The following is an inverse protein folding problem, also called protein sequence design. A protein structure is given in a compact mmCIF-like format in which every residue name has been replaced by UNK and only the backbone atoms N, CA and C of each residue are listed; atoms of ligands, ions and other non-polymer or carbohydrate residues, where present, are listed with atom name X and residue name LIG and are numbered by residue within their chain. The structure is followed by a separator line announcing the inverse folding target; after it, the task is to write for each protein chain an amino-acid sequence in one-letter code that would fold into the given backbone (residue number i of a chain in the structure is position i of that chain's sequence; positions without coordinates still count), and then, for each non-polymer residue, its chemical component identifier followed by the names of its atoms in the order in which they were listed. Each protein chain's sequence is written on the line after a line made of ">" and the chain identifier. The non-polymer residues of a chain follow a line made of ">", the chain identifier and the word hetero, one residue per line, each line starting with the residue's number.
data_IF_183886080999
#
_entry.id   IF_183886080999
#
_cell.length_a   1.000
_cell.length_b   1.000
_cell.length_c   1.000
_cell.angle_alpha   90.00
_cell.angle_beta   90.00
_cell.angle_gamma   90.00
#
_symmetry.space_group_name_H-M   'P 1'
#
loop_
_entity.id
_entity.type
_entity.pdbx_description
1 polymer ?
#
# COMPACT_ATOMS: atom_id res chain seq x y z
N UNK A 1 10.60 -22.76 6.26
CA UNK A 1 11.30 -22.54 4.25
C UNK A 1 10.43 -21.38 3.75
N UNK A 2 10.90 -20.52 3.17
CA UNK A 2 9.79 -19.82 2.09
C UNK A 2 9.75 -20.60 0.99
N UNK A 3 8.08 -20.91 0.05
CA UNK A 3 8.47 -21.51 -1.12
C UNK A 3 7.98 -20.09 -2.18
N UNK A 4 7.94 -20.26 -3.19
CA UNK A 4 7.80 -18.96 -3.94
C UNK A 4 6.99 -19.22 -5.13
N UNK A 5 5.83 -18.95 -5.51
CA UNK A 5 5.10 -18.99 -6.02
C UNK A 5 4.98 -17.57 -7.09
N UNK A 6 4.41 -18.14 -8.19
CA UNK A 6 4.24 -16.72 -9.25
C UNK A 6 3.35 -15.96 -9.00
N UNK A 7 3.50 -14.61 -9.35
CA UNK A 7 2.64 -13.55 -9.08
C UNK A 7 1.47 -13.63 -9.81
N UNK A 8 0.33 -13.72 -9.76
CA UNK A 8 -1.43 -13.49 -10.43
C UNK A 8 -1.13 -12.34 -10.93
N UNK A 9 -0.97 -11.86 -12.16
CA UNK A 9 -1.19 -10.98 -12.54
C UNK A 9 -2.18 -10.60 -13.13
N UNK A 10 -2.77 -11.79 -13.66
CA UNK A 10 -4.66 -11.48 -14.32
C UNK A 10 -5.44 -10.84 -13.07
N UNK A 11 -4.98 -11.53 -11.69
CA UNK A 11 -6.29 -10.99 -10.51
C UNK A 11 -5.48 -9.77 -10.43
N UNK A 12 -5.02 -9.60 -10.52
CA UNK A 12 -4.18 -8.48 -10.13
C UNK A 12 -4.96 -6.72 -10.56
N UNK A 13 -5.11 -7.62 -12.15
CA UNK A 13 -5.18 -6.70 -13.36
C UNK A 13 -6.78 -6.71 -13.14
N UNK A 14 -7.83 -7.62 -13.09
CA UNK A 14 -8.72 -7.80 -12.79
C UNK A 14 -9.46 -7.00 -11.55
N UNK A 15 -8.60 -7.04 -10.55
CA UNK A 15 -8.75 -6.08 -9.42
C UNK A 15 -8.76 -4.39 -9.56
N UNK A 16 -7.51 -4.54 -10.17
CA UNK A 16 -6.96 -2.33 -10.50
C UNK A 16 -8.04 -2.36 -11.40
N UNK A 17 -8.86 -2.98 -12.75
CA UNK A 17 -9.58 -2.55 -13.70
C UNK A 17 -11.16 -2.66 -12.92
N UNK A 18 -11.43 -3.13 -11.66
CA UNK A 18 -12.91 -3.13 -11.05
C UNK A 18 -12.69 -2.29 -10.30
N UNK A 19 -11.66 -1.71 -9.66
CA UNK A 19 -11.54 -0.40 -8.53
C UNK A 19 -10.90 0.75 -8.95
N UNK A 20 -10.43 0.48 -9.97
CA UNK A 20 -9.33 2.27 -10.48
C UNK A 20 -10.48 3.61 -10.55
N UNK A 21 -11.94 3.38 -10.36
CA UNK A 21 -13.13 4.55 -10.47
C UNK A 21 -13.71 4.21 -9.27
N UNK A 22 -13.46 3.52 -8.36
CA UNK A 22 -14.42 3.33 -6.71
C UNK A 22 -13.48 2.59 -6.06
N UNK A 23 -13.76 3.01 -4.63
CA UNK A 23 -13.06 2.36 -3.47
C UNK A 23 -13.84 0.72 -3.12
N UNK A 24 -12.71 0.04 -2.79
CA UNK A 24 -13.23 -1.13 -1.93
C UNK A 24 -13.43 -0.79 -0.62
N UNK A 25 -14.93 -1.21 -0.23
CA UNK A 25 -15.10 -0.52 1.02
C UNK A 25 -14.43 -1.77 2.11
N UNK A 26 -13.66 -2.62 2.05
CA UNK A 26 -12.51 -3.45 2.76
C UNK A 26 -11.63 -2.58 3.10
N UNK A 27 -11.20 -1.21 2.48
CA UNK A 27 -9.95 -0.51 2.93
C UNK A 27 -9.94 1.39 3.00
N UNK A 28 -10.07 1.48 3.42
CA UNK A 28 -9.89 3.41 3.37
C UNK A 28 -9.43 4.33 2.49
N UNK A 29 -10.37 5.65 1.89
CA UNK A 29 -9.57 5.86 1.31
C UNK A 29 -8.99 6.99 1.92
N UNK A 30 -7.80 7.12 1.31
CA UNK A 30 -6.69 8.74 1.98
C UNK A 30 -7.03 9.62 1.47
N UNK A 31 -7.46 9.94 0.37
CA UNK A 31 -7.90 10.91 -0.83
C UNK A 31 -7.49 12.29 0.14
N UNK A 32 -7.14 13.11 0.13
CA UNK A 32 -6.54 14.17 0.68
C UNK A 32 -5.92 14.59 2.49
N UNK A 33 -5.42 12.90 2.66
CA UNK A 33 -4.81 12.63 3.85
C UNK A 33 -3.53 12.29 3.43
N UNK A 34 -2.90 12.63 2.31
CA UNK A 34 -1.41 12.23 2.25
C UNK A 34 -1.32 11.21 0.88
N UNK A 35 -2.29 10.89 0.33
CA UNK A 35 -3.03 10.49 -1.07
C UNK A 35 -3.09 8.87 -1.10
N UNK A 36 -3.89 8.28 -1.68
CA UNK A 36 -5.08 7.10 -1.74
C UNK A 36 -3.66 6.14 -3.37
N UNK A 37 -2.66 6.41 -3.88
CA UNK A 37 -1.91 5.66 -4.62
C UNK A 37 -1.80 4.41 -4.50
N UNK A 38 -0.88 4.48 -3.36
CA UNK A 38 -0.09 3.15 -2.61
C UNK A 38 -1.10 2.59 -2.28
N UNK A 39 -2.02 2.95 -1.62
CA UNK A 39 -3.16 2.20 -0.86
C UNK A 39 -3.66 1.41 -2.27
N UNK A 40 -4.11 1.58 -3.14
CA UNK A 40 -4.70 1.13 -4.31
C UNK A 40 -3.68 0.05 -4.97
N UNK A 41 -2.34 0.54 -5.01
CA UNK A 41 -1.58 -0.24 -5.51
C UNK A 41 -1.12 -1.39 -4.68
N UNK A 42 -1.34 -0.96 -3.45
CA UNK A 42 -1.13 -2.36 -2.88
C UNK A 42 -2.11 -3.42 -2.31
N UNK A 43 -3.52 -3.04 -2.76
CA UNK A 43 -4.95 -3.69 -2.70
C UNK A 43 -4.30 -4.34 -4.42
N UNK A 44 -4.08 -3.93 -5.19
CA UNK A 44 -4.05 -4.88 -6.41
C UNK A 44 -3.18 -5.81 -5.97
N UNK A 45 -1.68 -5.62 -5.69
CA UNK A 45 -0.65 -6.48 -4.81
C UNK A 45 -1.20 -7.58 -4.21
N UNK A 46 -2.35 -7.27 -3.36
CA UNK A 46 -2.50 -8.48 -2.69
C UNK A 46 -3.41 -9.13 -3.34
N UNK A 47 -4.22 -8.67 -4.20
CA UNK A 47 -5.10 -9.91 -5.28
C UNK A 47 -4.29 -10.25 -5.90
N UNK A 48 -3.32 -10.17 -6.61
CA UNK A 48 -2.05 -11.15 -7.33
C UNK A 48 -1.33 -11.85 -6.57
N UNK A 49 -1.48 -11.54 -4.79
CA UNK A 49 -0.64 -12.46 -4.72
C UNK A 49 -1.12 -13.16 -3.41
N UNK A 50 -2.44 -12.54 -2.34
CA UNK A 50 -2.82 -13.45 -1.63
C UNK A 50 -1.96 -13.55 -0.17
N UNK A 51 -1.16 -13.18 0.25
CA UNK A 51 0.05 -12.78 1.15
C UNK A 51 0.46 -11.69 1.61
N UNK A 52 0.25 -11.52 3.10
CA UNK A 52 0.64 -10.39 3.11
C UNK A 52 2.14 -10.31 4.20
N UNK A 53 3.02 -9.71 4.36
CA UNK A 53 4.04 -9.40 5.66
C UNK A 53 3.94 -8.96 6.69
N UNK A 54 3.87 -9.82 8.07
CA UNK A 54 3.20 -8.94 9.30
C UNK A 54 4.30 -8.63 9.70
N UNK A 55 5.57 -8.50 9.39
CA UNK A 55 6.81 -7.61 10.05
C UNK A 55 6.36 -6.79 10.74
N UNK A 56 6.57 -6.13 11.86
CA UNK A 56 6.52 -4.32 12.15
C UNK A 56 7.10 -3.66 11.72
N UNK A 57 6.63 -2.52 11.61
CA UNK A 57 7.28 -1.15 10.44
C UNK A 57 7.87 -1.58 9.68
N UNK A 58 8.47 -2.91 9.00
CA UNK A 58 9.19 -3.01 8.01
C UNK A 58 8.49 -4.30 6.67
N UNK A 59 7.38 -4.85 7.90
CA UNK A 59 6.52 -5.34 6.35
C UNK A 59 5.50 -4.85 5.76
N UNK A 60 4.80 -5.29 5.20
CA UNK A 60 3.72 -5.22 3.82
C UNK A 60 1.73 -5.49 4.03
N UNK A 61 1.16 -4.81 5.10
CA UNK A 61 -0.11 -5.35 5.40
C UNK A 61 -1.00 -4.76 5.71
N UNK A 62 -1.96 -4.58 5.57
CA UNK A 62 -3.53 -3.90 6.49
C UNK A 62 -4.05 -4.60 7.11
N UNK A 63 -4.63 -4.17 8.46
CA UNK A 63 -5.42 -5.35 9.42
C UNK A 63 -6.63 -3.95 9.60
N UNK A 64 -6.35 -2.70 9.74
CA UNK A 64 -7.47 -1.87 9.36
C UNK A 64 -6.77 -0.53 10.11
N UNK A 65 -7.16 0.49 9.72
CA UNK A 65 -7.01 1.94 9.28
C UNK A 65 -6.37 2.66 10.41
N UNK A 66 -5.97 2.07 11.73
CA UNK A 66 -5.15 2.21 12.50
C UNK A 66 -3.99 1.32 12.72
N UNK A 67 -4.01 0.57 12.15
CA UNK A 67 -3.08 -0.90 12.26
C UNK A 67 -2.96 -1.56 10.83
N UNK A 68 -1.74 -0.77 10.03
CA UNK A 68 -0.96 -1.70 8.93
C UNK A 68 -0.06 -1.02 8.66
N UNK A 69 1.24 -1.23 8.20
CA UNK A 69 2.97 -1.23 7.82
C UNK A 69 2.72 -0.17 7.00
N UNK A 70 3.83 0.87 7.17
CA UNK A 70 3.97 2.15 6.35
C UNK A 70 4.24 1.56 4.60
N UNK A 71 4.45 0.70 4.01
CA UNK A 71 4.34 0.23 2.85
C UNK A 71 3.51 -0.24 2.38
N UNK A 72 2.26 -0.36 3.06
CA UNK A 72 0.48 -0.16 2.70
C UNK A 72 0.59 1.15 2.45
N UNK A 73 0.96 2.30 2.78
CA UNK A 73 0.26 3.08 1.77
C UNK A 73 1.37 4.76 1.69
N UNK A 74 2.59 4.23 2.04
CA UNK A 74 3.65 4.92 1.39
C UNK A 74 4.52 4.55 -0.01
N UNK A 75 5.00 5.37 -0.58
CA UNK A 75 5.58 5.42 -1.92
C UNK A 75 6.99 5.19 -1.65
N UNK A 76 7.66 5.46 -0.80
CA UNK A 76 9.22 4.97 -0.41
C UNK A 76 9.34 3.75 0.27
N UNK A 77 8.00 3.92 1.38
CA UNK A 77 8.48 2.22 1.84
C UNK A 77 7.49 1.15 1.20
N UNK A 78 7.12 1.20 0.14
CA UNK A 78 6.35 0.03 -0.71
C UNK A 78 7.90 0.23 -1.56
N UNK A 79 8.53 0.66 -2.26
CA UNK A 79 9.81 0.57 -2.58
C UNK A 79 10.92 -0.36 -2.33
N UNK A 80 10.87 0.20 -0.73
CA UNK A 80 12.28 -0.36 0.24
C UNK A 80 11.40 -2.08 0.56
N UNK A 81 10.18 -1.89 0.91
CA UNK A 81 9.66 -3.54 1.06
C UNK A 81 9.56 -4.57 -0.17
N UNK A 82 9.46 -4.02 -0.92
CA UNK A 82 9.43 -5.13 -2.64
C UNK A 82 10.99 -4.91 -3.18
N UNK A 83 11.78 -4.19 -2.86
CA UNK A 83 12.81 -4.61 -3.51
C UNK A 83 13.93 -5.32 -2.16
N UNK A 84 13.66 -5.63 -1.06
CA UNK A 84 14.18 -5.54 0.04
C UNK A 84 13.61 -6.74 0.47
N UNK A 85 12.70 -7.45 0.74
CA UNK A 85 11.53 -8.40 1.18
C UNK A 85 12.36 -9.62 0.93
N UNK A 86 12.84 -10.37 1.80
CA UNK A 86 13.66 -11.54 2.21
C UNK A 86 12.24 -13.09 2.59
N UNK A 87 11.34 -12.37 3.53
CA UNK A 87 10.17 -13.14 4.06
C UNK A 87 9.01 -13.36 2.93
N UNK A 88 7.75 -13.62 3.91
CA UNK A 88 6.87 -13.52 3.21
C UNK A 88 6.16 -12.19 2.28
N UNK A 89 5.20 -12.49 1.29
CA UNK A 89 4.75 -11.45 0.78
C UNK A 89 5.21 -11.55 -0.83
N UNK A 90 4.72 -10.21 -1.63
CA UNK A 90 5.27 -10.13 -2.71
C UNK A 90 6.91 -9.61 -2.90
N UNK A 91 7.95 -9.87 -3.43
CA UNK A 91 9.02 -9.23 -4.02
C UNK A 91 9.28 -8.72 -5.11
N UNK A 92 10.30 -7.76 -5.77
CA UNK A 92 10.42 -7.02 -6.84
C UNK A 92 12.09 -6.24 -7.17
N UNK A 93 12.41 -6.23 -8.14
CA UNK A 93 13.69 -5.53 -8.68
C UNK A 93 13.14 -4.56 -9.64
N UNK A 94 14.53 -3.58 -9.29
CA UNK A 94 14.04 -1.72 -10.07
C UNK A 94 14.81 -2.54 -11.51
N UNK A 95 13.51 -2.54 -12.58
CA UNK A 95 14.02 -2.73 -13.87
C UNK A 95 13.70 -1.62 -14.73
N UNK A 96 14.17 -1.50 -16.21
CA UNK A 96 13.71 -1.07 -17.45
C UNK A 96 12.23 -0.62 -17.95
N UNK A 97 11.94 0.26 -18.39
CA UNK A 97 10.55 -0.18 -18.95
C UNK A 97 10.27 -0.95 -19.79
N UNK A 98 11.57 -1.78 -20.97
CA UNK A 98 11.25 -2.78 -21.66
C UNK A 98 11.60 -4.36 -20.85
N UNK A 99 11.20 -4.13 -19.91
CA UNK A 99 11.72 -5.23 -18.91
C UNK A 99 10.00 -5.21 -18.48
N UNK A 100 9.06 -4.41 -18.21
CA UNK A 100 8.71 -4.18 -17.30
C UNK A 100 7.03 -5.21 -18.19
N UNK A 101 6.29 -5.80 -16.79
CA UNK A 101 5.03 -6.49 -17.42
C UNK A 101 3.71 -6.33 -16.91
N UNK A 102 2.92 -6.60 -17.39
CA UNK A 102 1.23 -6.18 -17.18
C UNK A 102 1.42 -6.60 -15.06
N UNK A 103 0.76 -5.56 -14.43
CA UNK A 103 0.40 -5.34 -13.15
C UNK A 103 1.88 -5.70 -12.68
N UNK A 104 3.23 -4.93 -13.07
CA UNK A 104 4.34 -4.34 -12.49
C UNK A 104 4.04 -2.96 -11.99
N UNK A 105 4.46 -2.57 -10.99
CA UNK A 105 4.28 -1.10 -10.29
C UNK A 105 5.23 0.04 -10.97
N UNK A 106 4.66 0.91 -11.07
CA UNK A 106 5.47 2.21 -11.33
C UNK A 106 5.71 3.63 -10.51
N UNK A 107 6.74 3.70 -10.01
CA UNK A 107 6.44 5.17 -9.29
C UNK A 107 6.94 6.05 -10.07
N UNK A 108 6.22 7.45 -9.96
CA UNK A 108 6.58 8.43 -10.92
C UNK A 108 7.20 10.08 -9.45
N UNK A 109 7.96 10.88 -9.96
CA UNK A 109 8.53 11.51 -9.00
C UNK A 109 8.91 12.89 -9.49
N UNK A 110 9.68 13.27 -8.50
CA UNK A 110 10.15 14.60 -9.33
C UNK A 110 11.68 15.34 -8.26
N UNK A 111 12.66 16.49 -8.67
CA UNK A 111 13.56 16.22 -7.73
C UNK A 111 13.78 17.06 -6.73
N UNK A 112 12.57 17.56 -7.02
CA UNK A 112 12.58 18.66 -4.85
C UNK A 112 11.95 17.38 -4.10
N UNK A 113 10.86 16.51 -4.29
CA UNK A 113 10.35 15.92 -2.99
C UNK A 113 10.71 14.05 -3.41
N UNK A 114 11.43 13.73 -4.49
CA UNK A 114 11.84 12.23 -4.75
C UNK A 114 10.49 12.04 -5.29
N UNK A 115 9.88 10.67 -4.92
CA UNK A 115 8.86 9.44 -5.69
C UNK A 115 7.59 10.20 -4.92
N UNK A 116 6.67 10.37 -5.41
CA UNK A 116 5.49 10.54 -4.83
C UNK A 116 3.88 10.16 -5.15
N UNK A 117 4.33 9.73 -6.19
CA UNK A 117 3.14 8.67 -7.29
C UNK A 117 3.16 7.27 -7.34
N UNK A 118 2.43 6.46 -7.08
CA UNK A 118 2.37 4.95 -7.23
C UNK A 118 1.05 4.43 -8.26
N UNK A 119 1.95 3.68 -9.28
CA UNK A 119 0.65 3.32 -10.56
C UNK A 119 1.13 1.83 -10.52
N UNK A 120 -0.02 1.18 -11.27
CA UNK A 120 0.04 -0.42 -11.58
C UNK A 120 -0.12 0.00 -12.76
N UNK A 121 0.53 -1.01 -14.07
CA UNK A 121 0.47 -1.02 -15.39
C UNK A 121 -1.07 -2.22 -15.89
N UNK A 122 -2.18 -1.64 -16.38
CA UNK A 122 -3.18 -2.70 -16.35
C UNK A 122 -3.27 -2.94 -18.03
N UNK A 123 -2.38 -2.49 -18.46
CA UNK A 123 -1.87 -2.80 -20.35
C UNK A 123 -1.57 -1.79 -21.27
N UNK A 124 -1.47 -2.04 -22.26
CA UNK A 124 -0.43 -1.63 -23.40
C UNK A 124 -0.81 -1.12 -24.66
N UNK A 125 -0.72 0.04 -25.12
CA UNK A 125 -0.73 0.50 -26.29
C UNK A 125 0.34 1.16 -27.29
N UNK A 126 0.43 1.00 -28.27
CA UNK A 126 1.68 1.03 -28.71
C UNK A 126 3.21 1.50 -28.66
N UNK A 127 3.41 2.58 -28.00
CA UNK A 127 4.20 3.07 -27.24
C UNK A 127 4.17 3.02 -25.94
N UNK A 128 3.07 2.99 -25.73
CA UNK A 128 3.23 3.76 -24.25
C UNK A 128 2.29 2.70 -23.16
N UNK A 129 2.35 2.58 -21.75
CA UNK A 129 1.80 1.93 -20.96
C UNK A 129 0.57 2.32 -20.63
N UNK A 130 -0.37 2.02 -20.29
CA UNK A 130 -1.97 2.10 -19.65
C UNK A 130 -1.68 1.93 -18.26
N UNK A 131 -2.17 2.74 -17.21
CA UNK A 131 -2.09 2.62 -15.98
C UNK A 131 -3.42 2.78 -15.50
N UNK A 132 -3.67 2.73 -13.97
CA UNK A 132 -4.28 2.50 -13.11
C UNK A 132 -4.21 3.19 -11.56
N UNK A 133 -4.76 3.94 -10.96
CA UNK A 133 -4.11 4.87 -10.13
C UNK A 133 -5.36 5.28 -8.53
N UNK A 134 -4.91 5.65 -8.15
CA UNK A 134 -6.19 6.46 -7.18
C UNK A 134 -5.28 8.08 -6.86
N UNK A 135 -6.12 8.60 -5.96
CA UNK A 135 -5.71 10.04 -5.71
C UNK A 135 -6.02 10.77 -6.99
N UNK A 136 -5.98 10.39 -8.35
CA UNK A 136 -6.49 11.44 -9.11
C UNK A 136 -6.93 9.90 -10.49
N UNK A 137 -7.87 9.89 -9.98
CA UNK A 137 -8.08 8.61 -10.22
C UNK A 137 -8.18 8.27 -11.82
N UNK A 138 -7.49 6.95 -11.98
CA UNK A 138 -7.37 6.44 -13.54
C UNK A 138 -7.41 5.08 -13.90
N UNK A 139 -8.32 5.07 -14.70
CA UNK A 139 -8.23 3.41 -15.42
C UNK A 139 -7.75 3.46 -16.71
N UNK A 140 -6.57 2.57 -16.87
CA UNK A 140 -6.52 2.56 -18.01
C UNK A 140 -5.67 3.60 -18.93
N UNK A 141 -5.33 4.84 -18.16
CA UNK A 141 -4.65 6.27 -18.64
C UNK A 141 -3.36 5.97 -19.21
N UNK A 142 -3.18 6.47 -20.32
CA UNK A 142 -1.55 6.54 -21.33
C UNK A 142 -0.77 7.17 -19.79
N UNK A 143 0.42 6.44 -19.84
CA UNK A 143 1.19 6.96 -18.75
C UNK A 143 2.02 8.48 -19.70
N UNK A 144 2.16 8.05 -20.73
CA UNK A 144 2.47 9.15 -21.87
C UNK A 144 1.90 10.95 -21.76
N UNK A 145 0.87 10.64 -21.10
CA UNK A 145 -0.55 11.93 -20.13
C UNK A 145 0.11 12.58 -18.65
N UNK A 146 1.07 11.66 -18.02
CA UNK A 146 1.47 11.88 -16.71
C UNK A 146 2.46 12.63 -16.55
N UNK A 147 2.96 14.11 -15.84
CA UNK A 147 4.37 15.09 -15.86
C UNK A 147 4.77 14.59 -14.73
N UNK A 148 5.85 14.41 -14.82
CA UNK A 148 6.77 13.85 -14.06
C UNK A 148 8.27 13.66 -14.08
N UNK A 149 9.39 14.11 -13.79
CA UNK A 149 11.09 14.24 -13.98
C UNK A 149 11.37 13.13 -13.63
N UNK A 150 11.27 12.37 -12.72
CA UNK A 150 11.76 10.67 -12.69
C UNK A 150 10.66 9.48 -12.80
N UNK A 151 10.90 8.44 -13.06
CA UNK A 151 10.41 7.49 -12.82
C UNK A 151 11.05 6.22 -12.80
N UNK A 152 10.31 4.68 -11.51
CA UNK A 152 10.92 3.92 -12.12
C UNK A 152 10.30 2.63 -12.06
N UNK A 153 10.56 1.44 -12.43
CA UNK A 153 9.49 0.17 -12.68
C UNK A 153 10.09 -1.02 -11.70
N UNK A 154 8.89 -1.34 -10.78
CA UNK A 154 9.12 -2.34 -9.78
C UNK A 154 8.76 -4.05 -10.65
N UNK A 155 9.55 -4.34 -11.43
CA UNK A 155 9.15 -5.49 -11.78
C UNK A 155 8.29 -6.74 -10.68
N UNK A 156 7.03 -7.40 -10.42
CA UNK A 156 7.29 -8.19 -9.23
C UNK A 156 7.70 -9.69 -9.93
N UNK A 157 8.76 -9.92 -9.20
CA UNK A 157 9.02 -11.44 -9.50
C UNK A 157 8.43 -12.72 -9.14
N UNK A 158 7.73 -12.82 -8.02
CA UNK A 158 7.02 -13.66 -7.45
C UNK A 158 6.34 -13.43 -5.88
N UNK A 159 6.23 -14.11 -5.19
CA UNK A 159 5.31 -14.31 -4.08
C UNK A 159 5.92 -15.22 -3.21
N UNK A 160 6.64 -15.02 -1.59
CA UNK A 160 6.94 -15.60 -1.21
C UNK A 160 6.18 -15.52 0.20
N UNK A 161 5.60 -17.28 0.24
CA UNK A 161 4.83 -17.55 1.61
C UNK A 161 5.26 -19.01 2.48
N UNK A 162 4.95 -18.92 4.01
CA UNK A 162 5.56 -20.25 4.49
C UNK A 162 4.11 -21.58 4.45
N UNK A 163 3.19 -20.90 4.24
CA UNK A 163 2.10 -22.12 4.07
C UNK A 163 0.99 -21.99 3.00
N UNK A 164 0.60 -22.52 2.18
CA UNK A 164 -0.36 -22.07 0.97
C UNK A 164 -1.55 -20.97 1.86
N UNK A 165 -1.85 -20.07 1.25
CA UNK A 165 -2.77 -18.44 1.92
C UNK A 165 -4.15 -19.47 1.09
N UNK A 166 -5.54 -19.10 2.26
CA UNK A 166 -6.71 -19.18 2.23
C UNK A 166 -6.90 -19.09 -0.14
N UNK A 167 -7.55 -20.23 -0.18
CA UNK A 167 -8.00 -20.51 -1.58
C UNK A 167 -9.10 -19.47 -2.21
N UNK A 168 -9.86 -18.41 -1.30
CA UNK A 168 -10.63 -17.40 -1.53
C UNK A 168 -10.48 -15.82 -1.73
N UNK A 169 -8.83 -15.92 -1.67
CA UNK A 169 -8.55 -14.45 -1.10
C UNK A 169 -9.16 -13.44 -1.87
N UNK A 170 -8.62 -13.85 -3.45
CA UNK A 170 -8.80 -12.88 -4.14
C UNK A 170 -10.40 -12.44 -4.76
N UNK A 171 -11.05 -14.08 -4.55
CA UNK A 171 -12.69 -13.79 -4.60
C UNK A 171 -13.39 -12.74 -3.30
N UNK A 172 -12.81 -12.94 -1.96
CA UNK A 172 -13.12 -12.24 -1.24
C UNK A 172 -12.96 -10.56 -0.86
N UNK A 173 -11.81 -10.49 -1.71
CA UNK A 173 -11.37 -9.03 -2.07
C UNK A 173 -12.65 -8.45 -2.99
N UNK A 174 -12.89 -9.29 -4.37
CA UNK A 174 -13.52 -8.79 -5.49
C UNK A 174 -14.86 -8.64 -4.83
N UNK A 175 -15.83 -9.29 -3.86
CA UNK A 175 -16.66 -9.28 -3.48
C UNK A 175 -16.47 -8.51 -1.96
N UNK A 176 -15.69 -7.77 -1.58
CA UNK A 176 -15.44 -6.97 -0.51
C UNK A 176 -16.09 -7.39 1.09
N UNK A 177 -15.10 -8.97 1.12
CA UNK A 177 -15.87 -9.79 1.80
C UNK A 177 -14.21 -9.99 2.90
N UNK A 178 -14.65 -9.68 4.23
CA UNK A 178 -12.76 -9.31 5.04
C UNK A 178 -12.17 -10.95 4.90
N UNK A 179 -10.93 -10.22 4.71
CA UNK A 179 -9.72 -11.40 4.09
C UNK A 179 -9.11 -11.63 5.46
N UNK A 180 -9.19 -10.88 6.27
CA UNK A 180 -8.61 -11.35 7.67
C UNK A 180 -9.36 -12.49 8.50
N UNK A 181 -8.77 -13.88 8.28
CA UNK A 181 -8.98 -14.58 8.76
C UNK A 181 -10.23 -15.09 9.55
N UNK A 182 -11.17 -16.49 9.63
CA UNK A 182 -11.75 -16.77 10.33
C UNK A 182 -11.11 -18.11 11.48
N UNK A 183 -9.94 -17.44 11.79
CA UNK A 183 -8.98 -18.33 12.88
C UNK A 183 -9.64 -18.32 14.17
N UNK A 184 -10.61 -17.08 14.27
CA UNK A 184 -11.09 -16.58 15.72
C UNK A 184 -12.45 -17.45 15.82
N UNK A 185 -12.97 -17.75 15.16
CA UNK A 185 -14.20 -18.29 15.65
C UNK A 185 -14.58 -19.49 16.12
N UNK A 186 -13.45 -20.50 16.96
CA UNK A 186 -13.44 -21.54 17.77
C UNK A 186 -13.26 -21.51 18.71
N UNK A 187 -13.14 -20.17 19.75
CA UNK A 187 -12.82 -19.99 20.99
C UNK A 187 -13.72 -18.99 21.82
N UNK A 188 -14.58 -18.69 21.05
CA UNK A 188 -15.97 -17.69 21.99
C UNK A 188 -17.29 -18.51 22.27
N UNK A 189 -17.18 -19.60 23.26
CA UNK A 189 -17.81 -20.20 24.28
C UNK A 189 -17.90 -19.52 25.54
N UNK A 190 -18.60 -18.60 25.98
CA UNK A 190 -18.70 -18.20 27.26
C UNK A 190 -18.12 -17.25 28.16
N UNK A 191 -18.39 -15.83 27.81
CA UNK A 191 -17.69 -15.22 28.83
C UNK A 191 -18.84 -14.23 29.00
N UNK A 192 -19.81 -13.98 30.62
CA UNK A 192 -20.62 -13.54 30.50
C UNK A 192 -20.77 -11.85 30.82
N UNK A 193 -22.00 -11.56 30.36
CA UNK A 193 -21.85 -9.41 30.89
C UNK A 193 -21.14 -9.63 32.25
N UNK A 194 -20.51 -8.63 32.61
CA UNK A 194 -20.30 -7.69 33.44
C UNK A 194 -18.72 -6.77 33.30
N UNK A 195 -19.13 -5.61 32.79
CA UNK A 195 -17.73 -4.77 32.99
C UNK A 195 -18.29 -3.46 32.52
N UNK A 196 -19.03 -2.68 32.32
CA UNK A 196 -19.69 -1.31 32.05
C UNK A 196 -19.04 -0.83 33.22
N UNK A 197 -17.81 0.23 33.05
CA UNK A 197 -17.43 1.21 33.56
C UNK A 197 -15.69 2.16 33.14
N UNK A 198 -15.72 3.05 33.26
CA UNK A 198 -13.96 3.43 33.03
C UNK A 198 -13.57 4.01 31.48
N UNK A 199 -14.43 4.45 30.79
CA UNK A 199 -12.83 5.33 30.02
C UNK A 199 -13.54 6.53 30.13
N UNK A 200 -12.01 6.73 30.92
CA UNK A 200 -11.85 8.47 30.90
C UNK A 200 -11.58 9.02 29.55
N UNK A 201 -12.18 10.37 29.16
CA UNK A 201 -12.03 10.96 28.57
C UNK A 201 -10.65 11.50 27.98
N UNK A 202 -9.82 11.21 27.01
CA UNK A 202 -8.98 11.40 26.26
C UNK A 202 -8.40 13.12 26.40
N UNK A 203 -7.78 13.82 27.09
CA UNK A 203 -7.47 14.77 26.84
C UNK A 203 -5.93 15.13 26.08
N UNK A 204 -6.63 16.04 25.12
CA UNK A 204 -4.98 16.41 24.24
C UNK A 204 -4.12 17.56 24.83
N UNK A 205 -2.41 16.83 24.67
CA UNK A 205 -1.81 17.48 25.45
C UNK A 205 -1.61 19.19 24.17
N UNK A 206 -1.59 19.95 25.05
CA UNK A 206 -1.62 21.42 24.61
C UNK A 206 -0.06 21.27 24.73
N UNK A 207 0.65 21.86 23.82
CA UNK A 207 2.02 22.15 23.21
C UNK A 207 2.34 23.52 23.24
N UNK A 208 2.99 23.70 24.80
CA UNK A 208 3.25 25.36 24.76
C UNK A 208 4.14 26.03 23.96
N UNK A 209 3.84 27.20 23.47
CA UNK A 209 4.80 27.30 22.46
C UNK A 209 6.47 28.54 23.36
N UNK A 210 7.35 27.50 22.58
CA UNK A 210 8.54 27.89 22.71
C UNK A 210 9.16 29.55 23.03
N UNK A 211 9.24 30.10 24.17
CA UNK A 211 9.31 31.60 24.28
C UNK A 211 10.87 31.82 23.84
N UNK A 212 10.90 33.19 22.37
CA UNK A 212 12.19 33.59 21.77
C UNK A 212 12.51 34.03 23.10
N UNK A 213 13.76 33.29 23.17
CA UNK A 213 15.10 34.60 23.82
C UNK A 213 15.24 35.66 22.81
N UNK A 214 15.54 36.53 23.04
CA UNK A 214 15.98 37.72 22.53
C UNK A 214 17.63 37.79 22.74
N UNK A 215 18.11 37.63 21.83
CA UNK A 215 19.78 38.05 22.26
C UNK A 215 19.99 39.33 21.78
N UNK A 216 19.98 40.33 23.18
CA UNK A 216 20.35 41.53 23.00
C UNK A 216 22.15 41.62 22.75
N UNK A 217 22.26 42.55 21.45
CA UNK A 217 23.56 42.69 20.78
C UNK A 217 24.12 43.80 22.02
N UNK A 218 25.18 43.75 22.80
CA UNK A 218 26.01 45.07 23.04
C UNK A 218 27.30 44.89 22.24
N UNK A 219 26.93 45.98 21.37
CA UNK A 219 28.36 46.83 20.82
C UNK A 219 28.45 47.73 21.99
N UNK A 220 30.17 47.73 22.03
CA UNK A 220 30.56 48.60 22.67
C UNK A 220 31.73 48.28 23.08
N UNK A 221 32.87 49.15 22.18
CA UNK A 221 34.57 49.81 22.61
C UNK A 221 35.51 49.01 21.46
#
# INVERSE_FOLDING_TARGET
>A
MFVTKPYDRLHAQEYALAFALKRNALFPDYTGIGGDCTNFVSQCLLAGCCEMNYTPTYGWYYISPKERAPAWTGVQYLYNFLTQNTATGPFAKEVRASEAELCDVIQLGNRSVGFYHTLIITGFERNTFLVSAHSDDAKNRPLSSYNYQRIRFLHIEGVRFEMPSAENCFTALMQQQSILAEDAADGAEAATEEETELRAPFVPLQLEPESEERREDSDRT
#
